data_IF_437927460434
#
_entry.id   IF_437927460434
#
_cell.length_a   1.000
_cell.length_b   1.000
_cell.length_c   1.000
_cell.angle_alpha   90.00
_cell.angle_beta   90.00
_cell.angle_gamma   90.00
#
_symmetry.space_group_name_H-M   'P 1'
#
loop_
_entity.id
_entity.type
_entity.pdbx_description
1 polymer ?
#
# COMPACT_ATOMS: atom_id res chain seq x y z
N UNK A 1 -23.77 -8.98 67.03
CA UNK A 1 -22.83 -7.87 66.94
C UNK A 1 -21.70 -8.35 65.89
N UNK A 2 -21.23 -8.45 64.44
CA UNK A 2 -20.95 -8.62 63.49
C UNK A 2 -21.04 -8.59 61.66
N UNK A 3 -21.30 -7.45 61.41
CA UNK A 3 -20.35 -7.06 60.43
C UNK A 3 -20.98 -7.70 59.46
N UNK A 4 -21.48 -6.79 58.21
CA UNK A 4 -21.11 -6.78 56.70
C UNK A 4 -19.64 -7.32 56.16
N UNK A 5 -19.95 -8.31 55.25
CA UNK A 5 -19.10 -7.81 53.97
C UNK A 5 -20.05 -7.91 52.79
N UNK A 6 -20.41 -7.04 51.89
CA UNK A 6 -20.89 -6.92 50.51
C UNK A 6 -19.54 -7.25 49.80
N UNK A 7 -19.19 -7.93 48.76
CA UNK A 7 -18.44 -8.38 47.77
C UNK A 7 -19.16 -8.12 46.42
N UNK A 8 -18.63 -6.93 45.67
CA UNK A 8 -18.91 -6.68 44.66
C UNK A 8 -17.81 -7.13 43.34
N UNK A 9 -18.49 -8.32 43.15
CA UNK A 9 -17.79 -9.12 41.98
C UNK A 9 -18.06 -8.56 40.41
N UNK A 10 -16.99 -7.86 40.06
CA UNK A 10 -17.10 -7.30 39.27
C UNK A 10 -16.18 -8.05 38.01
N UNK A 11 -17.31 -8.84 36.93
CA UNK A 11 -17.49 -9.85 36.11
C UNK A 11 -16.27 -8.81 35.20
N UNK A 12 -14.91 -8.89 34.90
CA UNK A 12 -14.55 -9.07 33.46
C UNK A 12 -15.06 -9.63 32.07
N UNK A 13 -16.02 -8.79 31.57
CA UNK A 13 -16.02 -9.75 30.56
C UNK A 13 -14.75 -9.49 29.41
N UNK A 14 -14.15 -10.78 29.52
CA UNK A 14 -13.01 -11.15 28.31
C UNK A 14 -14.23 -11.68 27.40
N UNK A 15 -13.84 -10.91 26.33
CA UNK A 15 -14.37 -11.03 24.64
C UNK A 15 -13.74 -11.77 24.30
N UNK A 16 -13.64 -13.58 24.23
CA UNK A 16 -13.11 -14.44 24.10
C UNK A 16 -13.78 -14.22 22.32
N UNK A 17 -12.65 -14.15 21.86
CA UNK A 17 -13.02 -14.39 20.34
C UNK A 17 -13.56 -15.84 19.81
N UNK A 18 -14.43 -15.67 20.09
CA UNK A 18 -15.23 -17.23 20.03
C UNK A 18 -14.53 -17.95 17.84
N UNK A 19 -13.55 -18.98 18.11
CA UNK A 19 -13.07 -19.38 16.92
C UNK A 19 -14.05 -20.45 16.35
N UNK A 20 -15.14 -19.85 15.53
CA UNK A 20 -16.31 -20.88 14.66
C UNK A 20 -15.87 -21.51 14.07
N UNK A 21 -15.69 -23.08 14.38
CA UNK A 21 -15.25 -24.01 13.23
C UNK A 21 -15.79 -23.98 12.35
N UNK A 22 -15.69 -23.08 11.59
CA UNK A 22 -15.87 -23.16 9.89
C UNK A 22 -15.63 -23.71 9.09
N UNK A 23 -16.06 -24.65 8.30
CA UNK A 23 -16.02 -25.76 7.10
C UNK A 23 -14.79 -25.51 6.16
N UNK A 24 -13.93 -25.79 5.97
CA UNK A 24 -12.85 -24.71 4.95
C UNK A 24 -13.82 -24.46 3.79
N UNK A 25 -13.69 -23.15 3.50
CA UNK A 25 -14.35 -22.83 3.02
C UNK A 25 -13.20 -23.31 1.43
N UNK A 26 -13.84 -23.43 0.20
CA UNK A 26 -12.71 -24.61 -0.60
C UNK A 26 -11.61 -22.78 -1.15
N UNK A 27 -10.57 -22.40 -0.82
CA UNK A 27 -10.12 -21.34 -0.59
C UNK A 27 -9.94 -21.11 -2.59
N UNK A 28 -11.09 -19.76 -2.53
CA UNK A 28 -10.87 -19.41 -4.23
C UNK A 28 -9.13 -19.61 -4.88
N UNK A 29 -9.09 -19.86 -6.00
CA UNK A 29 -7.96 -20.63 -6.64
C UNK A 29 -7.29 -19.15 -6.40
N UNK A 30 -5.64 -19.46 -5.95
CA UNK A 30 -4.38 -18.46 -6.28
C UNK A 30 -4.42 -17.98 -7.57
N UNK A 31 -3.77 -16.97 -7.26
CA UNK A 31 -3.52 -16.57 -9.35
C UNK A 31 -2.82 -17.39 -9.99
N UNK A 32 -3.72 -17.42 -11.41
CA UNK A 32 -2.74 -18.33 -11.93
C UNK A 32 -1.45 -18.20 -12.44
N UNK A 33 -0.87 -19.06 -13.01
CA UNK A 33 0.50 -18.98 -13.45
C UNK A 33 0.38 -18.28 -15.38
N UNK A 34 -0.63 -18.28 -15.50
CA UNK A 34 -0.84 -17.24 -16.74
C UNK A 34 -1.14 -15.89 -16.48
N UNK A 35 -1.38 -15.44 -15.29
CA UNK A 35 -2.34 -14.20 -14.99
C UNK A 35 -0.74 -13.82 -14.27
N UNK A 36 0.11 -14.37 -14.00
CA UNK A 36 1.70 -13.92 -12.84
C UNK A 36 2.25 -13.66 -14.05
N UNK A 37 2.88 -14.12 -15.64
CA UNK A 37 3.36 -14.16 -16.25
C UNK A 37 3.39 -12.59 -17.32
N UNK A 38 1.72 -13.31 -17.52
CA UNK A 38 0.94 -11.46 -18.33
C UNK A 38 1.46 -10.73 -17.55
N UNK A 39 1.13 -10.00 -16.10
CA UNK A 39 1.44 -8.99 -15.30
C UNK A 39 3.20 -9.00 -15.28
N UNK A 40 3.73 -10.15 -15.30
CA UNK A 40 5.20 -10.25 -15.28
C UNK A 40 6.15 -9.68 -16.21
N UNK A 41 4.91 -9.33 -17.78
CA UNK A 41 5.36 -9.21 -19.28
C UNK A 41 4.64 -7.78 -19.73
N UNK A 42 4.09 -6.99 -18.80
CA UNK A 42 3.87 -5.58 -18.78
C UNK A 42 5.18 -4.93 -19.03
N UNK A 43 4.95 -4.22 -20.37
CA UNK A 43 6.89 -3.22 -20.70
C UNK A 43 6.71 -1.91 -18.90
N UNK A 44 7.62 -2.08 -18.30
CA UNK A 44 7.61 -0.83 -18.20
C UNK A 44 7.80 0.53 -18.55
N UNK A 45 6.95 1.82 -17.92
CA UNK A 45 6.58 3.36 -18.41
C UNK A 45 8.59 3.64 -18.41
N UNK A 46 8.68 4.70 -19.66
CA UNK A 46 9.92 5.20 -19.51
C UNK A 46 10.16 5.67 -17.83
N UNK A 47 11.32 6.03 -17.38
CA UNK A 47 12.05 6.34 -16.13
C UNK A 47 11.96 8.16 -16.81
N UNK A 48 11.28 8.98 -15.67
CA UNK A 48 10.68 10.12 -15.29
C UNK A 48 12.08 11.37 -15.70
N UNK A 49 11.63 12.26 -16.24
CA UNK A 49 13.04 13.01 -16.72
C UNK A 49 13.00 13.96 -14.96
N UNK A 50 12.31 14.02 -14.28
CA UNK A 50 12.24 14.89 -13.10
C UNK A 50 11.41 13.76 -12.16
N UNK A 51 11.78 13.46 -10.71
CA UNK A 51 10.82 13.02 -9.50
C UNK A 51 10.33 14.28 -8.93
N UNK A 52 8.95 14.41 -9.21
CA UNK A 52 7.58 15.53 -8.92
C UNK A 52 7.78 15.52 -7.27
N UNK A 53 7.36 16.70 -6.85
CA UNK A 53 7.32 16.57 -5.25
C UNK A 53 6.45 17.96 -4.97
N UNK A 54 5.69 17.71 -3.74
CA UNK A 54 5.05 19.00 -3.09
C UNK A 54 5.71 20.31 -2.86
N UNK A 55 6.97 20.06 -2.50
CA UNK A 55 7.94 21.55 -2.25
C UNK A 55 8.65 21.30 -3.56
N UNK A 56 9.28 22.39 -4.05
CA UNK A 56 10.40 22.78 -4.60
C UNK A 56 11.89 22.38 -4.53
N UNK A 57 11.76 22.05 -3.28
CA UNK A 57 13.11 21.74 -2.39
C UNK A 57 13.33 20.34 -2.68
N UNK A 58 12.62 19.68 -2.50
CA UNK A 58 12.60 17.82 -2.18
C UNK A 58 12.40 17.12 -3.86
N UNK A 59 12.21 18.17 -5.23
CA UNK A 59 12.10 17.76 -6.19
C UNK A 59 13.75 16.83 -6.41
N UNK A 60 13.41 15.45 -7.49
CA UNK A 60 14.58 14.82 -7.48
C UNK A 60 14.99 13.97 -6.41
N UNK A 61 14.14 13.72 -5.23
CA UNK A 61 14.57 12.91 -3.89
C UNK A 61 13.39 11.45 -4.15
N UNK A 62 14.42 11.06 -3.69
CA UNK A 62 13.78 9.25 -3.38
C UNK A 62 12.62 9.20 -2.32
N UNK A 63 11.56 8.52 -2.24
CA UNK A 63 11.28 8.04 -1.12
C UNK A 63 11.29 6.48 -0.63
N UNK A 64 12.09 6.45 0.09
CA UNK A 64 12.95 5.37 0.80
C UNK A 64 11.57 4.66 1.72
N UNK A 65 11.52 5.33 2.46
CA UNK A 65 10.50 5.07 3.54
C UNK A 65 9.15 5.62 3.31
N UNK A 66 7.77 4.81 4.13
CA UNK A 66 6.67 5.52 4.03
C UNK A 66 6.95 6.63 5.17
N UNK A 67 6.24 8.02 5.23
CA UNK A 67 5.93 8.41 6.36
C UNK A 67 4.54 8.93 7.18
N UNK A 68 3.74 7.87 6.42
CA UNK A 68 2.55 7.88 7.00
C UNK A 68 2.61 7.31 8.65
N UNK A 69 2.12 7.86 9.49
CA UNK A 69 1.88 7.09 10.55
C UNK A 69 0.93 6.44 11.60
N UNK A 70 0.22 6.62 10.77
CA UNK A 70 -1.41 5.65 10.88
C UNK A 70 -2.25 4.89 10.01
N UNK A 71 -1.17 4.68 9.77
CA UNK A 71 -1.44 2.93 8.47
C UNK A 71 -2.41 2.24 9.25
N UNK A 72 -2.82 1.72 10.41
CA UNK A 72 -3.43 0.99 11.36
C UNK A 72 -5.11 1.44 11.43
N UNK A 73 -5.43 2.88 10.76
CA UNK A 73 -6.75 3.25 10.42
C UNK A 73 -7.31 2.33 9.21
N UNK A 74 -6.87 1.68 8.05
CA UNK A 74 -6.72 1.39 6.58
C UNK A 74 -7.00 -0.16 7.62
N UNK A 75 -6.75 -0.88 8.51
CA UNK A 75 -6.19 -2.78 8.74
C UNK A 75 -8.13 -3.00 8.29
N UNK A 76 -9.28 -2.30 9.41
CA UNK A 76 -10.41 -2.81 9.65
C UNK A 76 -10.75 -3.05 8.06
N UNK A 77 -10.70 -2.05 7.16
CA UNK A 77 -10.93 -2.22 5.55
C UNK A 77 -10.86 -2.86 4.77
N UNK A 78 -9.36 -3.30 4.84
CA UNK A 78 -8.36 -4.34 3.89
C UNK A 78 -8.32 -5.80 4.82
N UNK A 79 -8.61 -6.12 5.89
CA UNK A 79 -8.24 -7.22 6.79
C UNK A 79 -9.06 -8.45 6.16
N UNK A 80 -7.98 -9.51 5.89
CA UNK A 80 -8.52 -10.72 4.82
C UNK A 80 -9.20 -10.40 3.55
N UNK A 81 -9.50 -8.98 2.51
CA UNK A 81 -10.42 -8.61 1.83
C UNK A 81 -9.98 -9.86 0.77
N UNK A 82 -8.77 -10.14 0.72
CA UNK A 82 -8.18 -11.17 -0.27
C UNK A 82 -7.88 -10.59 -1.84
N UNK A 83 -7.75 -11.35 -3.11
CA UNK A 83 -7.83 -10.39 -4.51
C UNK A 83 -6.63 -9.79 -4.53
N UNK A 84 -6.64 -8.95 -5.35
CA UNK A 84 -5.65 -8.19 -5.88
C UNK A 84 -5.36 -6.83 -5.00
N UNK A 85 -4.33 -6.95 -4.36
CA UNK A 85 -3.20 -5.32 -4.02
C UNK A 85 -2.50 -4.38 -5.07
N UNK A 86 -2.93 -3.33 -5.02
CA UNK A 86 -2.46 -2.76 -6.38
C UNK A 86 -1.87 -1.49 -5.26
N UNK A 87 -0.75 -0.80 -5.63
CA UNK A 87 -0.44 0.46 -5.23
C UNK A 87 0.80 0.80 -5.03
N UNK A 88 1.23 2.34 -4.76
CA UNK A 88 2.67 2.80 -4.80
C UNK A 88 3.45 2.80 -3.65
N UNK A 89 4.72 3.28 -3.46
CA UNK A 89 5.20 3.79 -2.75
C UNK A 89 5.91 2.29 -2.27
N UNK A 90 6.54 2.27 -0.89
CA UNK A 90 7.72 0.97 -0.26
C UNK A 90 7.32 0.29 0.61
N UNK A 91 7.18 0.69 2.06
CA UNK A 91 7.50 -0.32 3.14
C UNK A 91 5.81 -0.49 3.45
N UNK A 92 5.19 0.57 3.11
CA UNK A 92 3.61 0.25 3.63
C UNK A 92 2.68 -0.78 2.84
N UNK A 93 3.10 -1.08 1.66
CA UNK A 93 2.49 -1.84 0.86
C UNK A 93 2.72 -3.50 1.66
N UNK A 94 3.99 -3.47 1.87
CA UNK A 94 3.64 -4.88 2.88
C UNK A 94 2.88 -5.34 4.12
N UNK A 95 2.51 -3.91 4.60
CA UNK A 95 1.87 -3.93 6.11
C UNK A 95 0.29 -4.23 5.48
N UNK A 96 0.23 -3.27 3.89
CA UNK A 96 -1.51 -3.71 3.76
C UNK A 96 -1.32 -5.09 3.27
N UNK A 97 -0.56 -5.40 2.83
CA UNK A 97 -0.81 -7.03 2.09
C UNK A 97 -0.47 -8.14 3.22
N UNK A 98 -0.07 -8.05 4.43
CA UNK A 98 -0.08 -8.49 5.73
C UNK A 98 -1.65 -8.85 6.04
N UNK A 99 -2.42 -7.81 6.06
CA UNK A 99 -3.38 -7.65 6.77
C UNK A 99 -4.42 -7.99 5.35
N UNK A 100 -4.57 -7.53 4.02
CA UNK A 100 -5.21 -8.11 3.29
C UNK A 100 -5.17 -9.71 2.86
N UNK A 101 -4.00 -10.25 2.78
CA UNK A 101 -3.65 -11.38 2.76
C UNK A 101 -4.21 -11.46 0.69
N UNK A 102 -3.15 -10.73 -0.48
CA UNK A 102 -3.81 -10.60 -1.45
C UNK A 102 -3.01 -12.18 -1.99
N UNK A 103 -4.41 -12.04 -2.88
CA UNK A 103 -4.01 -13.31 -3.94
C UNK A 103 -2.53 -12.51 -5.28
N UNK A 104 -2.57 -11.31 -4.89
CA UNK A 104 -1.43 -10.41 -6.35
C UNK A 104 -1.10 -9.43 -5.40
N UNK A 105 -0.25 -9.24 -5.43
CA UNK A 105 0.57 -7.99 -4.31
C UNK A 105 1.36 -7.23 -5.44
N UNK A 106 1.07 -6.38 -6.47
CA UNK A 106 1.15 -5.32 -7.33
C UNK A 106 1.64 -3.79 -7.28
N UNK A 107 3.38 -4.07 -6.80
CA UNK A 107 3.61 -2.58 -6.31
C UNK A 107 4.37 -2.36 -8.21
N UNK A 108 3.35 -0.98 -7.51
CA UNK A 108 3.46 0.49 -8.87
C UNK A 108 4.38 1.49 -8.79
N UNK A 109 5.41 2.03 -9.34
CA UNK A 109 5.89 3.30 -8.90
C UNK A 109 6.57 3.61 -10.27
N UNK A 110 6.47 5.28 -10.47
CA UNK A 110 6.72 5.47 -11.43
C UNK A 110 8.53 6.01 -11.45
N UNK A 111 8.97 6.35 -9.94
CA UNK A 111 10.69 6.48 -9.40
C UNK A 111 11.34 4.75 -9.43
N UNK A 112 12.17 4.61 -10.69
CA UNK A 112 12.88 3.27 -10.88
C UNK A 112 13.73 2.97 -9.73
N UNK A 113 14.10 3.73 -8.46
CA UNK A 113 14.67 3.21 -7.81
C UNK A 113 13.85 2.64 -6.57
N UNK A 114 12.62 2.98 -6.67
CA UNK A 114 11.62 2.53 -5.54
C UNK A 114 11.29 0.85 -6.00
N UNK A 115 11.02 0.91 -7.52
CA UNK A 115 10.83 -0.39 -8.05
C UNK A 115 12.44 -1.11 -7.43
N UNK A 116 14.26 -0.86 -7.51
CA UNK A 116 14.94 -1.57 -7.33
C UNK A 116 14.56 -1.79 -5.51
N UNK A 117 14.28 -0.70 -4.69
CA UNK A 117 14.30 -1.47 -3.41
C UNK A 117 13.38 -2.50 -3.45
N UNK A 118 12.31 -2.25 -3.86
CA UNK A 118 11.23 -3.78 -3.90
C UNK A 118 11.76 -4.81 -4.24
N UNK A 119 12.79 -4.66 -5.30
CA UNK A 119 13.37 -6.15 -5.82
C UNK A 119 14.60 -6.36 -4.45
N UNK A 120 15.10 -5.53 -3.76
CA UNK A 120 15.87 -5.49 -2.30
C UNK A 120 14.96 -5.79 -1.20
N UNK A 121 13.97 -6.29 -1.05
CA UNK A 121 13.05 -5.92 0.16
C UNK A 121 12.41 -7.40 -1.09
N UNK A 122 12.48 -7.98 -1.92
CA UNK A 122 11.97 -9.65 -2.45
C UNK A 122 13.12 -10.80 -1.80
N UNK A 123 14.42 -10.47 -2.14
CA UNK A 123 15.53 -10.92 -1.83
C UNK A 123 15.71 -11.37 -0.15
N UNK A 124 15.91 -10.30 0.44
CA UNK A 124 15.85 -10.08 1.83
C UNK A 124 14.73 -10.83 2.62
N UNK A 125 13.51 -11.06 1.96
CA UNK A 125 12.51 -11.46 2.51
C UNK A 125 12.45 -13.00 2.29
N UNK A 126 12.82 -13.68 0.68
CA UNK A 126 13.29 -14.87 0.57
C UNK A 126 14.13 -15.20 1.68
N UNK A 127 15.13 -14.83 1.59
CA UNK A 127 16.43 -15.44 2.83
C UNK A 127 15.67 -15.30 4.23
N UNK A 128 15.32 -14.48 4.89
CA UNK A 128 14.82 -14.41 5.99
C UNK A 128 13.28 -15.08 6.31
N UNK A 129 13.18 -16.22 7.49
CA UNK A 129 12.33 -16.81 8.07
C UNK A 129 11.20 -16.30 9.16
N UNK A 130 11.78 -15.23 9.64
CA UNK A 130 11.12 -14.34 10.82
C UNK A 130 11.13 -12.89 10.05
N UNK A 131 10.06 -12.03 11.12
CA UNK A 131 10.13 -10.83 10.61
C UNK A 131 11.72 -10.12 11.34
N UNK A 132 12.28 -10.53 12.50
CA UNK A 132 13.21 -10.40 13.20
C UNK A 132 14.61 -10.97 12.43
N UNK A 133 14.80 -11.74 11.74
CA UNK A 133 15.72 -11.86 10.73
C UNK A 133 15.46 -10.96 9.36
N UNK A 134 14.47 -11.08 9.14
CA UNK A 134 14.51 -10.07 8.15
C UNK A 134 14.61 -8.42 8.53
N UNK A 135 14.05 -8.06 9.46
CA UNK A 135 14.62 -6.26 9.67
C UNK A 135 16.05 -6.61 10.20
N UNK A 136 17.00 -7.71 11.08
CA UNK A 136 18.14 -7.85 10.68
C UNK A 136 18.85 -7.33 9.55
N UNK A 137 18.45 -8.13 8.49
CA UNK A 137 19.58 -8.04 6.71
C UNK A 137 19.44 -6.77 7.01
N UNK A 138 18.25 -5.86 7.38
CA UNK A 138 18.60 -4.19 7.00
C UNK A 138 19.69 -3.26 7.49
N UNK A 139 19.83 -3.94 8.46
CA UNK A 139 20.57 -3.13 9.64
C UNK A 139 21.80 -2.94 9.30
N UNK A 140 22.80 -1.98 9.84
CA UNK A 140 24.28 -1.86 9.17
C UNK A 140 25.50 -2.79 9.35
N UNK A 141 25.04 -3.94 10.62
CA UNK A 141 25.91 -4.82 10.81
C UNK A 141 25.81 -6.11 9.70
N UNK A 142 24.66 -6.26 9.25
CA UNK A 142 24.36 -7.43 7.96
C UNK A 142 25.04 -7.23 7.26
N UNK A 143 25.40 -5.70 6.56
CA UNK A 143 25.32 -5.16 5.22
C UNK A 143 25.51 -5.84 4.43
N UNK A 144 27.37 -7.12 4.81
CA UNK A 144 27.54 -7.23 3.80
C UNK A 144 27.07 -8.50 3.29
N UNK A 145 26.76 -9.16 4.91
CA UNK A 145 25.39 -10.96 4.31
C UNK A 145 24.62 -10.15 3.28
N UNK A 146 24.15 -8.79 3.31
CA UNK A 146 22.73 -8.66 2.70
C UNK A 146 22.96 -8.16 1.16
N UNK A 147 24.30 -7.93 0.97
CA UNK A 147 25.01 -7.42 0.06
C UNK A 147 25.07 -8.49 -0.91
N UNK A 148 25.61 -9.42 -0.24
CA UNK A 148 25.63 -11.15 -0.81
C UNK A 148 24.39 -11.79 -1.37
N UNK A 149 23.46 -11.76 -0.13
CA UNK A 149 21.71 -11.99 -0.64
C UNK A 149 21.47 -11.10 -1.67
N UNK A 150 22.05 -9.79 -2.36
CA UNK A 150 21.24 -8.98 -3.38
C UNK A 150 21.39 -9.47 -4.87
N UNK A 151 22.60 -10.61 -4.94
CA UNK A 151 23.11 -11.02 -5.90
C UNK A 151 22.06 -11.59 -6.71
N UNK A 152 21.55 -11.67 -7.71
CA UNK A 152 20.63 -12.70 -8.10
C UNK A 152 21.20 -14.12 -8.51
N UNK A 153 20.12 -15.08 -8.62
CA UNK A 153 20.55 -16.36 -8.84
C UNK A 153 20.77 -16.44 -10.00
N UNK A 154 21.80 -17.71 -10.78
CA UNK A 154 22.51 -17.45 -11.83
C UNK A 154 21.64 -17.58 -13.10
N UNK A 155 20.46 -17.89 -13.04
CA UNK A 155 19.77 -17.69 -14.22
C UNK A 155 18.44 -16.85 -14.49
N UNK A 156 18.34 -15.87 -13.86
CA UNK A 156 17.64 -14.58 -14.02
C UNK A 156 18.57 -13.68 -14.93
N UNK A 157 18.00 -13.25 -16.31
CA UNK A 157 18.24 -12.29 -17.12
C UNK A 157 18.26 -10.84 -16.84
N UNK A 158 18.41 -10.34 -15.48
CA UNK A 158 18.65 -9.26 -15.01
C UNK A 158 19.82 -9.35 -14.68
N UNK A 159 20.17 -8.31 -16.13
CA UNK A 159 21.47 -7.95 -16.52
C UNK A 159 22.09 -7.22 -15.18
N UNK A 160 23.35 -7.30 -15.49
CA UNK A 160 24.76 -6.82 -14.22
C UNK A 160 24.35 -5.39 -14.29
N UNK A 161 23.78 -4.52 -14.67
CA UNK A 161 23.43 -3.00 -14.46
C UNK A 161 22.27 -2.85 -13.50
N UNK A 162 21.42 -4.09 -13.23
CA UNK A 162 20.26 -3.48 -12.57
C UNK A 162 20.72 -4.42 -10.52
N UNK A 163 21.57 -5.23 -11.04
CA UNK A 163 22.10 -5.62 -9.55
C UNK A 163 22.80 -4.74 -9.30
N UNK A 164 23.67 -4.01 -10.02
CA UNK A 164 24.73 -3.03 -9.46
C UNK A 164 23.78 -1.52 -8.97
N UNK A 165 22.77 -1.22 -9.56
CA UNK A 165 21.68 -0.49 -8.92
C UNK A 165 21.30 -0.92 -7.84
N UNK A 166 20.36 -2.11 -7.67
CA UNK A 166 19.81 -2.68 -5.92
C UNK A 166 20.82 -2.81 -5.43
N UNK A 167 22.42 -3.01 -5.49
CA UNK A 167 23.28 -2.38 -4.00
C UNK A 167 23.97 -1.65 -3.95
N UNK A 168 23.42 -0.49 -5.03
CA UNK A 168 23.68 0.76 -4.87
C UNK A 168 22.93 1.27 -4.08
N UNK A 169 21.56 1.31 -4.29
CA UNK A 169 20.58 1.61 -3.63
C UNK A 169 20.64 1.17 -2.03
N UNK A 170 21.00 -0.41 -2.07
CA UNK A 170 20.79 -0.39 -0.61
C UNK A 170 21.76 -0.25 0.65
N UNK A 171 23.56 0.29 -0.33
CA UNK A 171 24.12 0.99 0.22
C UNK A 171 23.55 2.57 0.77
N UNK A 172 22.77 2.86 0.13
CA UNK A 172 22.13 4.05 0.12
C UNK A 172 21.63 4.56 0.90
N UNK A 173 20.46 3.41 1.05
CA UNK A 173 19.39 3.92 1.73
C UNK A 173 19.22 2.58 2.18
N UNK A 174 19.72 1.80 2.79
CA UNK A 174 19.44 0.47 3.43
C UNK A 174 19.58 0.53 5.32
N UNK A 175 20.31 1.84 5.67
CA UNK A 175 19.95 2.36 6.72
C UNK A 175 18.86 3.13 7.15
N UNK A 176 18.25 3.91 6.41
CA UNK A 176 17.39 4.79 6.46
C UNK A 176 15.99 3.48 6.64
N UNK A 177 16.01 2.47 5.80
CA UNK A 177 15.01 1.24 5.92
C UNK A 177 15.24 0.16 7.20
N UNK A 178 16.23 0.24 7.41
CA UNK A 178 16.26 -0.61 8.92
C UNK A 178 15.65 0.41 10.23
N UNK A 179 16.19 1.23 10.03
CA UNK A 179 15.72 2.40 11.06
C UNK A 179 14.25 2.56 11.14
N UNK A 180 13.68 2.88 9.90
CA UNK A 180 12.10 3.41 9.70
C UNK A 180 11.32 2.06 10.33
N UNK A 181 12.08 0.60 9.73
CA UNK A 181 11.17 -1.09 10.17
C UNK A 181 10.67 -0.84 11.54
N UNK A 182 11.89 -0.24 12.11
CA UNK A 182 11.99 -0.83 13.57
C UNK A 182 10.50 0.50 14.09
N UNK A 183 10.56 1.25 13.67
CA UNK A 183 9.82 2.64 13.98
C UNK A 183 7.95 2.50 13.65
N UNK A 184 8.17 1.48 12.17
CA UNK A 184 6.74 0.67 12.35
C UNK A 184 6.79 -0.26 13.29
N UNK A 185 7.63 -1.24 13.84
CA UNK A 185 7.17 -2.38 14.45
C UNK A 185 6.83 -1.70 15.93
N UNK A 186 7.41 -0.65 15.74
CA UNK A 186 6.79 0.43 17.38
C UNK A 186 5.77 0.50 17.58
N UNK A 187 5.51 1.55 16.24
CA UNK A 187 3.98 2.25 15.77
C UNK A 187 3.31 0.89 16.13
N UNK A 188 3.22 0.20 15.10
CA UNK A 188 2.06 -1.03 15.42
C UNK A 188 2.18 -1.88 16.99
N UNK A 189 2.68 -1.93 17.42
CA UNK A 189 2.97 -2.15 18.83
C UNK A 189 2.30 -1.99 20.07
N UNK A 190 2.11 -0.45 19.90
CA UNK A 190 2.03 0.69 20.74
C UNK A 190 0.38 0.93 20.02
N UNK A 191 -0.28 0.85 18.86
CA UNK A 191 -1.46 0.70 18.22
C UNK A 191 -2.27 -0.46 18.78
N UNK A 192 -1.23 -1.37 18.95
CA UNK A 192 -1.98 -3.13 19.54
C UNK A 192 -2.77 -3.47 18.46
N UNK A 193 -2.10 -3.11 17.42
CA UNK A 193 -2.43 -3.41 15.87
C UNK A 193 -1.54 -4.59 15.07
N UNK A 194 -1.48 -6.04 14.92
CA UNK A 194 -0.54 -7.18 14.47
C UNK A 194 -0.46 -6.62 12.56
N UNK A 195 1.11 -6.40 12.40
CA UNK A 195 1.36 -6.34 11.47
C UNK A 195 2.53 -7.50 10.54
N UNK A 196 2.92 -7.51 9.61
CA UNK A 196 4.10 -8.57 9.29
C UNK A 196 4.95 -8.06 9.73
N UNK A 197 5.57 -7.52 10.57
CA UNK A 197 6.87 -6.98 11.31
C UNK A 197 6.37 -7.63 12.96
N UNK A 198 5.28 -7.64 13.37
CA UNK A 198 5.36 -7.53 14.62
C UNK A 198 4.42 -9.27 15.00
N UNK A 199 3.45 -10.06 13.57
CA UNK A 199 3.46 -10.95 13.56
C UNK A 199 3.48 -12.35 12.51
N UNK A 200 4.00 -13.15 13.11
CA UNK A 200 4.97 -14.27 12.40
C UNK A 200 3.98 -14.79 11.07
N UNK A 201 2.51 -15.18 11.38
CA UNK A 201 1.56 -15.38 10.30
C UNK A 201 1.63 -14.30 9.22
N UNK A 202 1.29 -13.16 9.52
CA UNK A 202 0.93 -12.30 8.47
C UNK A 202 2.59 -11.87 7.78
N UNK A 203 3.80 -12.11 8.31
CA UNK A 203 4.96 -12.33 7.73
C UNK A 203 5.15 -13.59 6.75
N UNK A 204 4.40 -14.48 7.13
CA UNK A 204 4.67 -16.05 6.00
C UNK A 204 3.39 -15.50 5.03
N UNK A 205 2.27 -14.58 5.10
CA UNK A 205 1.76 -14.74 3.98
C UNK A 205 2.52 -13.48 3.05
N UNK A 206 3.32 -12.56 3.41
CA UNK A 206 4.28 -11.80 2.52
C UNK A 206 5.34 -12.86 2.18
N UNK A 207 5.72 -13.12 2.33
CA UNK A 207 6.85 -14.65 2.03
C UNK A 207 6.38 -15.03 1.71
N UNK A 208 5.21 -15.47 1.39
CA UNK A 208 4.90 -16.36 0.68
C UNK A 208 4.40 -15.95 -0.78
N UNK A 209 3.86 -14.38 -1.24
CA UNK A 209 3.55 -13.94 -2.14
C UNK A 209 5.20 -13.66 -2.75
N UNK A 210 6.19 -13.29 -1.71
CA UNK A 210 7.69 -13.00 -2.28
C UNK A 210 8.16 -14.55 -3.48
N UNK A 211 8.20 -15.45 -2.36
CA UNK A 211 8.71 -16.55 -3.03
C UNK A 211 7.77 -17.82 -3.82
N UNK A 212 6.48 -16.99 -4.14
CA UNK A 212 5.81 -18.02 -5.16
C UNK A 212 5.75 -16.82 -6.45
N UNK A 213 6.18 -15.55 -6.38
CA UNK A 213 6.51 -14.96 -7.33
C UNK A 213 4.95 -14.45 -7.93
N UNK A 214 4.13 -14.30 -6.68
CA UNK A 214 2.86 -13.26 -6.57
C UNK A 214 2.66 -12.00 -6.53
N UNK A 215 4.14 -11.46 -5.78
CA UNK A 215 4.80 -10.10 -5.54
C UNK A 215 5.19 -9.40 -6.97
N UNK A 216 5.01 -8.85 -7.46
CA UNK A 216 5.30 -7.62 -8.71
C UNK A 216 5.80 -6.64 -8.35
N UNK A 217 7.03 -5.97 -9.07
CA UNK A 217 6.82 -4.89 -8.58
C UNK A 217 7.51 -4.12 -9.85
N UNK A 218 6.67 -3.12 -10.47
CA UNK A 218 6.59 -2.71 -12.11
C UNK A 218 7.11 -1.25 -12.07
N UNK A 219 7.67 -0.53 -12.62
CA UNK A 219 8.06 0.97 -12.50
C UNK A 219 6.64 1.01 -14.19
N UNK A 220 5.95 2.26 -13.18
CA UNK A 220 4.35 2.44 -14.05
C UNK A 220 4.12 3.92 -13.50
N UNK A 221 3.52 4.83 -14.45
CA UNK A 221 3.93 6.03 -14.03
C UNK A 221 1.68 6.79 -14.53
N UNK A 222 1.09 6.63 -13.38
CA UNK A 222 -0.62 6.93 -13.75
C UNK A 222 -0.66 7.88 -13.96
N UNK A 223 0.04 8.67 -15.11
CA UNK A 223 -0.26 9.70 -15.87
C UNK A 223 0.08 9.40 -17.09
N UNK A 224 0.25 8.36 -17.64
CA UNK A 224 1.09 7.65 -18.65
C UNK A 224 -0.09 6.76 -19.74
N UNK A 225 -0.11 6.55 -20.51
CA UNK A 225 -0.40 5.50 -21.57
C UNK A 225 0.33 4.73 -21.77
N UNK A 226 1.16 3.94 -20.81
CA UNK A 226 2.01 2.78 -20.64
C UNK A 226 1.42 1.29 -19.95
N UNK A 227 1.99 0.89 -18.95
CA UNK A 227 2.13 0.39 -17.90
C UNK A 227 0.82 0.23 -17.17
N UNK A 228 0.05 0.91 -16.59
CA UNK A 228 -1.13 0.58 -15.83
C UNK A 228 -2.22 0.68 -16.62
N UNK A 229 -2.63 0.85 -18.39
CA UNK A 229 -3.79 0.85 -19.42
C UNK A 229 -3.13 -0.70 -19.10
N UNK A 230 -2.07 -1.34 -19.82
CA UNK A 230 -1.75 -2.51 -19.93
C UNK A 230 -2.31 -3.37 -18.99
N UNK A 231 -1.42 -3.04 -17.74
CA UNK A 231 -2.01 -4.21 -16.51
C UNK A 231 -3.81 -4.18 -16.65
N UNK A 232 -4.88 -3.10 -16.44
CA UNK A 232 -5.95 -3.18 -16.43
C UNK A 232 -6.54 -3.83 -17.43
N UNK A 233 -5.90 -4.16 -18.71
CA UNK A 233 -6.30 -4.89 -19.93
C UNK A 233 -5.98 -6.40 -19.31
N UNK A 234 -4.92 -7.08 -18.71
CA UNK A 234 -4.21 -8.13 -18.30
C UNK A 234 -5.67 -8.54 -16.92
N UNK A 235 -5.73 -7.85 -16.29
CA UNK A 235 -6.82 -8.01 -14.84
C UNK A 235 -8.07 -8.56 -15.85
N UNK A 236 -8.41 -7.85 -16.92
CA UNK A 236 -9.83 -8.04 -17.23
C UNK A 236 -9.79 -9.39 -17.82
N UNK A 237 -8.76 -9.72 -19.13
CA UNK A 237 -8.37 -10.41 -19.48
C UNK A 237 -8.47 -12.44 -19.02
N UNK A 238 -7.90 -11.78 -17.84
CA UNK A 238 -8.23 -13.19 -16.86
C UNK A 238 -9.21 -12.94 -15.69
N UNK A 239 -10.15 -12.17 -15.35
CA UNK A 239 -11.19 -11.68 -14.68
C UNK A 239 -10.73 -11.59 -13.46
N UNK A 240 -9.43 -10.89 -13.29
CA UNK A 240 -8.69 -10.61 -11.84
C UNK A 240 -9.22 -9.24 -11.66
N UNK A 241 -9.86 -9.03 -10.42
CA UNK A 241 -10.41 -7.74 -9.78
C UNK A 241 -9.56 -7.43 -8.74
N UNK A 242 -9.21 -5.95 -9.29
CA UNK A 242 -8.60 -4.98 -8.37
C UNK A 242 -9.23 -5.00 -6.81
N UNK A 243 -8.84 -5.54 -5.19
CA UNK A 243 -9.71 -5.46 -4.34
C UNK A 243 -9.35 -4.48 -3.28
N UNK A 244 -8.25 -3.87 -3.17
CA UNK A 244 -7.79 -2.95 -2.63
C UNK A 244 -6.27 -2.00 -3.81
N UNK A 245 -6.90 -0.52 -4.09
CA UNK A 245 -5.55 0.01 -4.92
C UNK A 245 -5.35 1.40 -3.24
N UNK A 246 -3.77 1.45 -3.74
CA UNK A 246 -3.44 2.20 -2.29
C UNK A 246 -2.53 3.65 -3.11
N UNK A 247 -2.93 4.55 -3.25
CA UNK A 247 -1.99 5.44 -4.09
C UNK A 247 -1.18 6.59 -2.83
N UNK A 248 -1.11 6.46 -2.07
CA UNK A 248 -0.37 7.86 -0.07
C UNK A 248 -1.12 8.18 -1.12
N UNK A 249 -0.19 9.92 -0.52
CA UNK A 249 -0.64 11.45 -1.03
C UNK A 249 -0.10 11.55 -2.81
N UNK A 250 -0.81 10.64 -3.56
CA UNK A 250 0.32 10.55 -4.59
C UNK A 250 -0.71 11.72 -5.71
N UNK A 251 -1.93 11.53 -5.46
CA UNK A 251 -3.35 11.97 -5.63
C UNK A 251 -2.86 13.69 -5.58
N UNK A 252 -2.24 14.17 -4.60
CA UNK A 252 -1.92 15.68 -4.36
C UNK A 252 -0.86 16.28 -5.57
N UNK A 253 0.11 15.87 -6.06
CA UNK A 253 0.93 15.89 -7.09
C UNK A 253 0.40 15.54 -8.78
N UNK A 254 -0.64 14.91 -8.56
CA UNK A 254 -1.35 14.60 -9.73
C UNK A 254 -2.79 16.09 -10.18
N UNK A 255 -2.65 16.71 -9.84
CA UNK A 255 -3.82 18.24 -10.03
C UNK A 255 -3.08 19.51 -11.28
N UNK A 256 -4.10 19.52 -11.67
CA UNK A 256 -5.45 18.75 -11.88
C UNK A 256 -5.51 17.35 -12.12
N UNK A 257 -6.25 16.49 -12.06
CA UNK A 257 -6.65 14.97 -12.42
C UNK A 257 -6.10 15.14 -14.13
N UNK A 258 -5.06 14.20 -14.25
CA UNK A 258 -5.09 14.08 -15.47
C UNK A 258 -6.19 13.07 -16.41
N UNK A 259 -6.18 13.49 -17.58
CA UNK A 259 -6.95 12.42 -18.36
C UNK A 259 -6.71 11.13 -18.22
N UNK A 260 -5.57 10.83 -18.61
CA UNK A 260 -4.80 9.60 -18.51
C UNK A 260 -5.06 8.46 -16.69
N UNK A 261 -5.04 9.79 -15.71
CA UNK A 261 -5.12 9.01 -14.70
C UNK A 261 -6.76 8.54 -14.43
N UNK A 262 -7.33 9.54 -14.32
CA UNK A 262 -9.16 8.97 -15.08
C UNK A 262 -9.55 7.90 -15.75
N UNK A 263 -8.60 7.58 -17.23
CA UNK A 263 -8.80 6.67 -17.85
C UNK A 263 -8.20 5.14 -17.35
N UNK A 264 -7.38 5.48 -16.52
CA UNK A 264 -6.84 4.57 -15.93
C UNK A 264 -7.82 3.90 -14.66
N UNK A 265 -7.88 4.53 -13.94
CA UNK A 265 -8.78 4.64 -12.77
C UNK A 265 -10.18 3.75 -13.21
N UNK A 266 -11.01 4.52 -13.99
CA UNK A 266 -12.00 3.78 -14.82
C UNK A 266 -11.62 2.35 -15.55
N UNK A 267 -10.28 2.47 -16.25
CA UNK A 267 -10.17 0.98 -16.71
C UNK A 267 -10.29 -0.03 -15.96
N UNK A 268 -9.05 -0.05 -14.42
CA UNK A 268 -9.27 -1.12 -13.53
C UNK A 268 -10.57 -1.72 -13.27
N UNK A 269 -10.72 -3.30 -13.62
CA UNK A 269 -11.51 -4.01 -13.14
C UNK A 269 -11.84 -4.30 -11.66
N UNK A 270 -13.08 -3.90 -10.80
CA UNK A 270 -13.68 -4.09 -10.00
C UNK A 270 -15.32 -4.41 -9.44
N UNK A 271 -15.25 -4.46 -7.82
CA UNK A 271 -16.64 -4.35 -8.11
C UNK A 271 -17.15 -4.03 -6.68
N UNK A 272 -17.91 -4.47 -5.99
CA UNK A 272 -18.44 -3.37 -4.77
C UNK A 272 -17.97 -3.63 -3.38
N UNK A 273 -16.60 -4.54 -3.45
CA UNK A 273 -15.92 -4.67 -2.67
C UNK A 273 -14.40 -3.95 -2.78
N UNK A 274 -14.32 -3.48 -3.40
CA UNK A 274 -13.17 -3.02 -4.06
C UNK A 274 -12.91 -1.28 -3.20
N UNK A 275 -11.44 -1.09 -3.01
CA UNK A 275 -11.76 -0.17 -2.33
C UNK A 275 -10.28 0.41 -2.55
N UNK A 276 -10.44 1.91 -2.53
CA UNK A 276 -9.22 2.67 -2.92
C UNK A 276 -9.14 3.59 -1.23
N UNK A 277 -7.93 3.37 -1.36
CA UNK A 277 -6.95 3.76 -0.02
C UNK A 277 -5.97 5.36 -0.48
N UNK A 278 -5.97 6.25 0.68
CA UNK A 278 -5.58 7.45 -0.33
C UNK A 278 -5.37 8.09 1.23
N UNK A 279 -4.13 9.14 1.23
CA UNK A 279 -3.95 10.32 1.79
C UNK A 279 -3.73 11.54 1.26
N UNK A 280 -3.98 12.25 2.13
CA UNK A 280 -3.82 13.90 1.93
C UNK A 280 -3.10 14.53 2.95
N UNK A 281 -1.94 15.69 2.10
CA UNK A 281 -1.35 15.99 2.88
C UNK A 281 -2.50 17.40 3.59
N UNK A 282 -2.50 17.63 4.82
CA UNK A 282 -3.44 18.41 5.63
C UNK A 282 -3.15 20.27 5.89
N UNK A 283 -1.87 20.48 5.40
CA UNK A 283 -1.20 21.67 5.12
C UNK A 283 0.11 22.09 3.81
N UNK A 284 1.09 22.54 4.80
CA UNK A 284 2.23 22.85 3.91
C UNK A 284 3.39 22.19 3.88
N UNK A 285 3.41 20.86 4.84
CA UNK A 285 4.15 19.67 4.96
C UNK A 285 3.59 18.13 4.52
N UNK A 286 4.01 17.15 4.04
CA UNK A 286 4.04 16.10 4.35
C UNK A 286 3.71 15.23 4.97
N UNK A 287 3.99 15.71 6.13
CA UNK A 287 3.69 14.91 7.75
C UNK A 287 2.34 14.90 8.31
N UNK A 288 1.62 15.79 8.40
CA UNK A 288 0.11 15.78 8.78
C UNK A 288 -0.52 16.02 7.49
N UNK A 289 -1.12 13.71 7.51
CA UNK A 289 -2.14 13.32 6.77
C UNK A 289 -3.24 13.54 6.85
N UNK A 290 -4.59 12.95 6.12
CA UNK A 290 -5.55 12.83 6.53
C UNK A 290 -5.37 11.68 5.57
N UNK A 291 -6.21 10.09 6.16
CA UNK A 291 -6.74 9.35 6.23
C UNK A 291 -8.10 8.94 5.16
N UNK A 292 -8.03 8.96 4.10
CA UNK A 292 -9.10 8.08 2.87
C UNK A 292 -9.13 6.85 2.52
N UNK A 293 -10.41 6.54 2.71
CA UNK A 293 -10.69 4.90 1.98
C UNK A 293 -12.26 6.02 1.22
N UNK A 294 -12.32 5.10 -0.01
CA UNK A 294 -13.25 4.96 -0.70
C UNK A 294 -13.74 4.20 -1.55
N UNK A 295 -15.04 3.41 -1.84
CA UNK A 295 -15.02 2.44 -2.96
C UNK A 295 -14.88 2.73 -4.21
N UNK A 296 -13.96 1.72 -4.70
CA UNK A 296 -13.15 2.24 -6.18
C UNK A 296 -14.11 2.68 -7.09
N UNK A 297 -15.07 1.52 -7.52
CA UNK A 297 -16.19 1.91 -8.32
C UNK A 297 -16.74 3.59 -7.93
N UNK A 298 -16.89 3.86 -6.84
CA UNK A 298 -17.68 5.13 -6.28
C UNK A 298 -16.10 6.40 -6.97
N UNK A 299 -15.23 6.15 -6.68
CA UNK A 299 -14.13 6.86 -7.17
C UNK A 299 -13.99 7.13 -9.00
N UNK A 300 -14.21 5.82 -9.06
CA UNK A 300 -14.08 6.13 -10.72
C UNK A 300 -15.40 6.79 -11.33
N UNK A 301 -16.74 7.13 -10.17
CA UNK A 301 -17.97 7.60 -10.96
C UNK A 301 -17.38 9.13 -10.62
N UNK A 302 -16.86 9.12 -9.73
CA UNK A 302 -16.51 10.87 -9.20
C UNK A 302 -15.62 11.22 -10.56
N UNK A 303 -14.76 10.52 -10.58
CA UNK A 303 -13.84 11.14 -11.89
C UNK A 303 -14.11 11.26 -13.46
N UNK A 304 -15.51 10.42 -13.24
CA UNK A 304 -16.34 10.89 -14.66
C UNK A 304 -16.65 12.32 -14.54
N UNK A 305 -16.80 12.77 -13.64
CA UNK A 305 -17.05 14.50 -13.38
C UNK A 305 -16.14 15.28 -13.89
N UNK A 306 -16.01 16.34 -14.76
CA UNK A 306 -14.73 17.07 -15.09
C UNK A 306 -14.77 18.43 -14.37
N UNK A 307 -15.55 18.55 -13.21
CA UNK A 307 -15.28 19.36 -12.27
C UNK A 307 -14.56 19.21 -10.98
N UNK A 308 -14.35 17.22 -11.02
CA UNK A 308 -13.57 16.38 -9.89
C UNK A 308 -12.48 16.96 -10.25
N UNK A 309 -11.15 17.89 -9.98
CA UNK A 309 -10.00 18.07 -10.47
C UNK A 309 -8.81 17.99 -9.76
N UNK A 310 -9.23 17.99 -7.93
CA UNK A 310 -8.13 17.63 -7.25
C UNK A 310 -8.67 16.64 -6.16
N UNK A 311 -7.48 15.69 -5.56
CA UNK A 311 -8.44 15.05 -4.18
C UNK A 311 -8.93 15.65 -3.20
N UNK A 312 -8.68 16.70 -2.69
CA UNK A 312 -9.57 17.78 -1.68
C UNK A 312 -10.80 18.32 -2.03
N UNK A 313 -11.52 17.93 -3.42
CA UNK A 313 -12.74 17.84 -3.69
C UNK A 313 -13.57 16.48 -3.14
N UNK A 314 -12.58 15.33 -3.15
CA UNK A 314 -13.20 14.09 -2.49
C UNK A 314 -12.52 13.77 -1.18
N UNK A 315 -11.74 14.13 -0.67
CA UNK A 315 -11.43 13.91 0.58
C UNK A 315 -12.16 15.09 1.75
N UNK A 316 -13.32 14.76 2.22
CA UNK A 316 -14.14 15.42 3.17
C UNK A 316 -13.02 15.95 4.81
N UNK A 317 -12.75 17.16 4.28
CA UNK A 317 -12.29 17.72 5.83
C UNK A 317 -13.10 17.77 6.85
N UNK A 318 -12.48 16.64 8.23
CA UNK A 318 -13.47 16.70 9.50
C UNK A 318 -12.86 18.25 10.35
N UNK A 319 -13.49 18.62 10.95
CA UNK A 319 -13.62 19.34 12.24
C UNK A 319 -12.54 18.58 13.09
N UNK A 320 -11.54 19.20 13.22
CA UNK A 320 -10.74 18.67 14.33
C UNK A 320 -10.90 19.55 15.67
N UNK A 321 -11.23 18.89 17.01
CA UNK A 321 -11.15 19.03 18.05
C UNK A 321 -9.69 19.28 19.00
N UNK A 322 -9.37 18.65 18.33
CA UNK A 322 -7.17 18.85 18.49
C UNK A 322 -6.49 18.87 17.65
N UNK A 323 -4.97 18.92 17.75
CA UNK A 323 -3.97 18.76 16.78
C UNK A 323 -3.94 17.59 16.70
N UNK A 324 -3.20 16.68 18.10
CA UNK A 324 -3.68 15.61 17.77
C UNK A 324 -4.54 14.65 17.05
N UNK A 325 -5.33 15.37 16.79
CA UNK A 325 -6.63 13.90 16.15
C UNK A 325 -6.03 13.60 14.57
N UNK A 326 -6.23 12.34 14.36
CA UNK A 326 -5.79 11.63 13.08
C UNK A 326 -7.29 11.89 12.72
N UNK A 327 -7.08 12.33 11.37
CA UNK A 327 -8.15 12.74 10.38
C UNK A 327 -8.68 10.96 9.39
N UNK A 328 -9.11 10.85 9.73
CA UNK A 328 -10.11 9.58 9.20
C UNK A 328 -11.31 9.26 8.41
N UNK A 329 -11.31 8.97 7.07
CA UNK A 329 -13.20 9.38 6.29
C UNK A 329 -13.14 8.33 5.31
N UNK A 330 -14.19 7.86 5.73
CA UNK A 330 -14.76 7.37 4.15
C UNK A 330 -15.45 8.06 3.09
N UNK A 331 -14.91 8.75 2.15
CA UNK A 331 -16.50 9.44 0.97
C UNK A 331 -16.47 8.56 0.46
N UNK A 332 -18.82 8.37 1.31
CA UNK A 332 -19.57 8.06 0.98
C UNK A 332 -20.34 8.42 -0.46
N UNK A 333 -21.04 8.19 -1.14
CA UNK A 333 -21.97 8.78 -2.65
C UNK A 333 -21.59 8.63 -3.59
N UNK A 334 -22.55 8.14 -4.02
CA UNK A 334 -21.77 7.45 -6.02
C UNK A 334 -21.62 8.91 -6.91
N UNK A 335 -22.11 9.97 -6.35
CA UNK A 335 -21.94 11.20 -6.96
C UNK A 335 -20.93 12.22 -6.45
N UNK A 336 -20.27 13.12 -6.86
CA UNK A 336 -20.17 14.52 -6.17
C UNK A 336 -21.46 15.55 -5.60
N UNK A 337 -21.31 15.67 -4.74
CA UNK A 337 -22.26 16.92 -4.28
C UNK A 337 -22.61 18.13 -5.17
N UNK A 338 -23.73 18.82 -4.94
CA UNK A 338 -24.48 19.10 -6.14
C UNK A 338 -23.78 20.34 -6.22
N UNK A 339 -23.48 20.63 -5.26
CA UNK A 339 -22.18 22.30 -5.11
C UNK A 339 -21.24 22.13 -5.83
N UNK A 340 -20.64 20.54 -6.11
CA UNK A 340 -19.31 20.76 -6.99
C UNK A 340 -19.45 20.24 -7.81
N UNK A 341 -20.45 20.26 -8.72
CA UNK A 341 -21.17 20.37 -9.98
C UNK A 341 -21.24 21.14 -10.52
N UNK A 342 -21.47 22.30 -10.16
CA UNK A 342 -22.48 24.02 -10.20
C UNK A 342 -23.68 24.10 -10.63
N UNK A 343 -24.57 22.73 -9.65
CA UNK A 343 -25.74 22.87 -9.23
C UNK A 343 -26.35 23.30 -8.29
N UNK A 344 -25.45 23.96 -7.79
CA UNK A 344 -25.90 24.48 -6.12
C UNK A 344 -24.98 25.57 -5.21
N UNK A 345 -25.19 26.58 -4.60
CA UNK A 345 -24.81 27.34 -4.10
C UNK A 345 -23.47 26.20 -2.90
N UNK A 346 -22.57 27.05 -2.04
CA UNK A 346 -21.66 26.40 -1.31
C UNK A 346 -22.69 26.19 -0.12
N UNK A 347 -22.98 25.04 0.97
CA UNK A 347 -23.14 25.46 1.85
C UNK A 347 -22.38 26.35 3.21
#
# INVERSE_FOLDING_TARGET
MMQLFFGLAVTLAVNVYAQGDAAPATAAPRASASLLAALAAVPADPAPAVLRNVDAKSVGEHYWVCNEKHLELFQPTVFNAKGLLLGVGTDQMYTLAGWQDPDILLLTDYDPWVVHLHQAYFALVRAADTPKKFIALWSPTQRATSLHLLQPPPSTNSGEKSEALTQRLFRQAGGQVYYHLLQVQQRMRSAKVPCWLTDQAQYDRVRALVREGRAIALQADWTRRGAMPTVAQVLKQHGQMVRVAYLSNAEDYLQPYPPEFRAIVRALPVDAQSWWLRTQATGKSSIDLRYNIQRLQNFANWLAHPQVKLSRQIVVRLPTSSYDQVQFAETKGAQPPAWLIGKAKLP
#
